data_IF_683769461437
#
_entry.id   IF_683769461437
#
_cell.length_a   1.000
_cell.length_b   1.000
_cell.length_c   1.000
_cell.angle_alpha   90.00
_cell.angle_beta   90.00
_cell.angle_gamma   90.00
#
_symmetry.space_group_name_H-M   'P 1'
#
loop_
_entity.id
_entity.type
_entity.pdbx_description
1 polymer ?
#
# COMPACT_ATOMS: atom_id res chain seq x y z
N UNK A 1 2.84 -22.48 -5.54
CA UNK A 1 3.01 -22.06 -6.85
C UNK A 1 3.08 -20.62 -7.20
N UNK A 2 3.45 -20.11 -8.37
CA UNK A 2 3.68 -18.94 -9.01
C UNK A 2 2.35 -17.86 -8.49
N UNK A 3 1.10 -18.72 -8.89
CA UNK A 3 -0.44 -17.65 -8.55
C UNK A 3 -0.51 -17.48 -7.38
N UNK A 4 -0.08 -17.84 -6.58
CA UNK A 4 -0.49 -17.64 -4.89
C UNK A 4 0.46 -16.25 -4.37
N UNK A 5 1.55 -16.60 -5.48
CA UNK A 5 2.31 -15.35 -4.80
C UNK A 5 2.10 -14.22 -5.70
N UNK A 6 1.57 -14.18 -6.87
CA UNK A 6 0.75 -12.78 -7.45
C UNK A 6 -0.12 -13.02 -7.02
N UNK A 7 -0.82 -13.20 -6.81
CA UNK A 7 -2.37 -13.09 -5.80
C UNK A 7 -2.19 -12.34 -4.81
N UNK A 8 -0.98 -12.38 -3.71
CA UNK A 8 -0.68 -11.98 -3.07
C UNK A 8 -0.14 -10.51 -3.33
N UNK A 9 1.15 -10.41 -4.27
CA UNK A 9 1.37 -9.11 -4.43
C UNK A 9 0.61 -8.14 -4.94
N UNK A 10 -0.64 -9.09 -5.81
CA UNK A 10 -1.89 -8.24 -6.43
C UNK A 10 -2.67 -7.85 -5.24
N UNK A 11 -2.84 -8.11 -4.02
CA UNK A 11 -3.47 -7.87 -3.12
C UNK A 11 -3.05 -6.93 -2.20
N UNK A 12 -1.96 -5.97 -3.01
CA UNK A 12 -1.39 -4.96 -2.08
C UNK A 12 -1.97 -3.69 -2.71
N UNK A 13 -3.24 -2.81 -1.75
CA UNK A 13 -3.45 -1.67 -2.09
C UNK A 13 -2.40 -0.32 -2.50
N UNK A 14 -2.67 0.25 -3.87
CA UNK A 14 -1.65 1.05 -4.53
C UNK A 14 -1.39 2.15 -3.12
N UNK A 15 -0.60 3.33 -2.89
CA UNK A 15 -0.46 4.19 -2.00
C UNK A 15 -1.56 5.61 -2.95
N UNK A 16 -2.87 5.67 -2.73
CA UNK A 16 -3.39 6.97 -3.40
C UNK A 16 -2.40 7.93 -3.04
N UNK A 17 -1.66 9.32 -4.06
CA UNK A 17 -1.51 10.20 -3.89
C UNK A 17 -2.76 11.24 -3.59
N UNK A 18 -3.23 11.91 -2.44
CA UNK A 18 -3.61 12.92 -1.80
C UNK A 18 -3.69 14.00 -1.97
N UNK A 19 -4.44 15.38 -1.93
CA UNK A 19 -3.83 16.54 -1.74
C UNK A 19 -3.99 16.33 -0.19
N UNK A 20 -3.85 17.85 0.42
CA UNK A 20 -3.75 18.11 1.89
C UNK A 20 -5.02 18.16 2.72
N UNK A 21 -6.24 18.06 1.97
CA UNK A 21 -7.50 18.03 1.63
C UNK A 21 -8.10 16.27 2.17
N UNK A 22 -7.30 15.66 1.31
CA UNK A 22 -7.69 13.64 1.56
C UNK A 22 -7.94 13.33 -0.11
N UNK A 23 -8.45 14.45 -0.62
CA UNK A 23 -9.03 14.13 -2.44
C UNK A 23 -7.80 13.44 -2.90
N UNK A 24 -8.30 12.57 -3.75
CA UNK A 24 -7.24 12.25 -4.93
C UNK A 24 -7.00 12.91 -5.84
N UNK A 25 -5.22 12.74 -6.10
CA UNK A 25 -4.54 13.65 -6.87
C UNK A 25 -4.53 13.09 -8.59
N UNK A 26 -5.15 13.42 -9.56
CA UNK A 26 -4.99 12.98 -10.90
C UNK A 26 -4.43 13.01 -11.61
N UNK A 27 -3.58 11.94 -12.42
CA UNK A 27 -2.55 12.54 -13.77
C UNK A 27 -3.40 13.27 -14.97
N UNK A 28 -2.62 13.55 -15.82
CA UNK A 28 -2.73 13.79 -17.24
C UNK A 28 -3.91 13.24 -18.12
N UNK A 29 -4.20 11.95 -17.68
CA UNK A 29 -4.62 11.33 -18.47
C UNK A 29 -6.24 11.14 -17.31
N UNK A 30 -5.88 11.56 -16.55
CA UNK A 30 -7.33 11.36 -15.82
C UNK A 30 -7.86 10.55 -14.78
N UNK A 31 -6.22 9.61 -14.75
CA UNK A 31 -6.56 8.09 -13.59
C UNK A 31 -5.93 8.54 -12.25
N UNK A 32 -6.29 7.99 -11.10
CA UNK A 32 -5.45 8.51 -9.95
C UNK A 32 -4.15 7.83 -9.81
N UNK A 33 -3.46 9.50 -9.20
CA UNK A 33 -1.76 8.89 -9.05
C UNK A 33 -1.81 8.12 -7.98
N UNK A 34 -1.07 7.09 -8.41
CA UNK A 34 -0.30 6.26 -7.13
C UNK A 34 1.13 6.13 -7.23
N UNK A 35 1.62 6.38 -5.77
CA UNK A 35 2.90 6.37 -5.44
C UNK A 35 3.79 5.39 -4.84
N UNK A 36 5.13 5.54 -5.36
CA UNK A 36 6.25 3.97 -4.12
C UNK A 36 6.02 4.58 -2.91
N UNK A 37 5.42 3.18 -1.87
CA UNK A 37 5.51 3.91 -1.01
C UNK A 37 7.00 3.08 -0.40
N UNK A 38 7.39 3.92 0.58
CA UNK A 38 8.92 3.11 1.17
C UNK A 38 8.01 2.43 2.75
N UNK A 39 8.52 1.36 2.84
CA UNK A 39 8.57 0.08 3.43
C UNK A 39 9.33 0.56 4.66
N UNK A 40 9.56 0.35 5.82
CA UNK A 40 10.99 -0.20 7.04
C UNK A 40 10.48 -1.64 7.37
N UNK A 41 11.57 -2.15 6.18
CA UNK A 41 11.49 -3.43 6.55
C UNK A 41 12.13 -3.91 7.84
N UNK A 42 12.72 -2.94 8.54
CA UNK A 42 13.38 -3.63 9.54
C UNK A 42 12.04 -3.72 10.68
N UNK A 43 10.81 -2.60 10.41
CA UNK A 43 9.60 -2.58 11.49
C UNK A 43 8.98 -3.87 11.13
N UNK A 44 8.90 -4.20 9.67
CA UNK A 44 7.65 -5.28 9.04
C UNK A 44 8.32 -6.46 9.36
N UNK A 45 9.88 -7.02 9.76
CA UNK A 45 10.46 -8.14 9.90
C UNK A 45 10.63 -8.31 11.42
N UNK A 46 10.00 -7.29 12.65
CA UNK A 46 9.61 -7.18 13.64
C UNK A 46 7.80 -7.43 14.14
N UNK A 47 7.28 -7.42 13.04
CA UNK A 47 5.86 -7.78 13.29
C UNK A 47 5.84 -8.95 13.86
N UNK A 48 4.72 -9.20 15.48
CA UNK A 48 4.43 -10.29 15.87
C UNK A 48 2.87 -11.02 15.18
N UNK A 49 2.05 -9.74 14.41
CA UNK A 49 0.65 -10.12 14.23
C UNK A 49 0.63 -9.45 13.01
N UNK A 50 -0.57 -10.24 12.42
CA UNK A 50 -0.96 -9.41 11.43
C UNK A 50 -1.64 -8.33 11.00
N UNK A 51 -2.13 -7.83 12.24
CA UNK A 51 -2.29 -6.52 12.41
C UNK A 51 -0.95 -5.30 12.34
N UNK A 52 -0.04 -5.34 13.00
CA UNK A 52 0.84 -4.96 12.84
C UNK A 52 1.26 -5.07 11.14
N UNK A 53 1.96 -5.93 10.77
CA UNK A 53 1.92 -6.13 9.16
C UNK A 53 1.30 -5.29 8.56
N UNK A 54 -0.10 -5.12 8.81
CA UNK A 54 -1.33 -4.01 7.71
C UNK A 54 -1.16 -2.87 8.62
N UNK A 55 -0.47 -2.38 9.42
CA UNK A 55 -0.06 -0.95 9.86
C UNK A 55 1.03 -0.77 9.02
N UNK A 56 1.69 -1.33 9.01
CA UNK A 56 3.34 -1.20 8.52
C UNK A 56 3.25 -0.96 6.79
N UNK A 57 2.67 -2.14 6.54
CA UNK A 57 2.34 -1.71 4.67
C UNK A 57 1.27 -0.80 4.80
N UNK A 58 0.37 -0.17 5.61
CA UNK A 58 -0.21 1.16 5.46
C UNK A 58 -2.07 0.37 4.87
N UNK A 59 -2.00 -0.76 4.78
CA UNK A 59 -3.24 -1.59 4.36
C UNK A 59 -4.14 -1.27 5.48
N UNK A 60 -4.57 -1.23 6.27
CA UNK A 60 -5.04 -1.00 7.76
C UNK A 60 -6.05 0.41 7.40
N UNK A 61 -5.68 1.14 6.64
CA UNK A 61 -6.13 2.78 5.83
C UNK A 61 -7.41 2.71 4.81
N UNK A 62 -8.65 2.14 5.36
CA UNK A 62 -10.00 1.98 4.70
C UNK A 62 -10.48 0.56 4.35
#
# INVERSE_FOLDING_TARGET
>A
SLERLQAYVNSFVPARCVDRAGNPVFDAKGDERVEKRVINTKELLGCKSVAEVKMCLGTDRY
#
